data_IF_507875288926
#
_entry.id   IF_507875288926
#
_cell.length_a   1.000
_cell.length_b   1.000
_cell.length_c   1.000
_cell.angle_alpha   90.00
_cell.angle_beta   90.00
_cell.angle_gamma   90.00
#
_symmetry.space_group_name_H-M   'P 1'
#
loop_
_entity.id
_entity.type
_entity.pdbx_description
1 polymer ?
#
# COMPACT_ATOMS: atom_id res chain seq x y z
N UNK A 1 -14.56 27.51 -4.00
CA UNK A 1 -15.20 26.21 -4.27
C UNK A 1 -16.60 26.53 -3.90
N UNK A 2 -17.11 27.18 -2.78
CA UNK A 2 -18.32 26.96 -2.80
C UNK A 2 -19.37 27.49 -3.64
N UNK A 3 -18.24 29.14 -3.70
CA UNK A 3 -19.80 29.80 -4.50
C UNK A 3 -19.42 29.88 -6.23
N UNK A 4 -18.56 29.06 -6.35
CA UNK A 4 -18.58 28.35 -7.96
C UNK A 4 -20.09 27.12 -7.74
N UNK A 5 -20.40 26.15 -6.63
CA UNK A 5 -21.48 25.77 -6.51
C UNK A 5 -22.71 26.72 -6.30
N UNK A 6 -22.63 27.60 -6.03
CA UNK A 6 -23.64 28.48 -5.49
C UNK A 6 -24.08 29.22 -6.79
N UNK A 7 -23.02 29.47 -7.62
CA UNK A 7 -23.66 30.34 -8.92
C UNK A 7 -24.17 29.57 -9.85
N UNK A 8 -24.13 28.38 -9.93
CA UNK A 8 -24.71 27.32 -10.18
C UNK A 8 -26.32 26.87 -9.37
N UNK A 9 -26.40 26.67 -8.32
CA UNK A 9 -27.65 26.29 -7.43
C UNK A 9 -27.60 27.30 -6.21
N UNK A 10 -28.32 28.47 -6.88
CA UNK A 10 -28.76 29.50 -5.78
C UNK A 10 -29.66 29.06 -4.71
N UNK A 11 -30.39 28.42 -5.24
CA UNK A 11 -31.74 27.96 -4.24
C UNK A 11 -30.91 26.67 -3.10
N UNK A 12 -29.52 26.27 -3.28
CA UNK A 12 -28.82 25.74 -2.50
C UNK A 12 -28.46 26.04 -1.02
N UNK A 13 -28.09 25.95 0.64
CA UNK A 13 -28.10 26.33 1.42
C UNK A 13 -26.19 26.42 1.48
N UNK A 14 -25.60 27.35 1.46
CA UNK A 14 -24.22 27.37 1.60
C UNK A 14 -23.78 26.51 2.53
N UNK A 15 -24.63 26.04 3.59
CA UNK A 15 -24.14 24.97 4.92
C UNK A 15 -24.07 23.59 4.31
N UNK A 16 -24.97 23.58 3.66
CA UNK A 16 -25.33 22.28 3.21
C UNK A 16 -24.00 22.55 1.69
N UNK A 17 -23.90 23.13 0.95
CA UNK A 17 -22.51 23.07 -0.11
C UNK A 17 -21.56 22.74 0.80
N UNK A 18 -21.18 23.43 1.86
CA UNK A 18 -19.74 23.59 3.02
C UNK A 18 -19.66 21.73 3.16
N UNK A 19 -20.65 21.15 3.73
CA UNK A 19 -20.92 20.01 4.60
C UNK A 19 -20.25 19.00 2.96
N UNK A 20 -20.89 18.98 1.99
CA UNK A 20 -20.88 18.03 0.51
C UNK A 20 -19.12 17.80 0.17
N UNK A 21 -18.67 19.53 0.17
CA UNK A 21 -17.44 19.95 -0.20
C UNK A 21 -16.69 19.43 0.41
N UNK A 22 -16.73 19.08 2.06
CA UNK A 22 -16.14 18.60 3.42
C UNK A 22 -15.79 16.97 3.12
N UNK A 23 -16.78 16.66 2.67
CA UNK A 23 -17.36 15.05 2.52
C UNK A 23 -16.22 14.83 0.99
N UNK A 24 -16.55 15.33 0.00
CA UNK A 24 -16.35 14.89 -1.67
C UNK A 24 -14.69 15.74 -2.10
N UNK A 25 -14.94 16.83 -1.34
CA UNK A 25 -13.02 17.72 -1.51
C UNK A 25 -13.10 17.98 -2.81
N UNK A 26 -14.56 18.16 -4.02
CA UNK A 26 -14.38 18.79 -5.39
C UNK A 26 -15.44 19.30 -5.26
N UNK A 27 -15.75 20.28 -6.00
CA UNK A 27 -16.71 20.77 -6.73
C UNK A 27 -17.58 20.22 -7.83
N UNK A 28 -17.18 19.27 -8.86
CA UNK A 28 -17.74 18.92 -9.89
C UNK A 28 -18.45 17.32 -8.92
N UNK A 29 -18.06 16.79 -8.21
CA UNK A 29 -18.68 15.23 -7.42
C UNK A 29 -20.21 16.21 -7.01
N UNK A 30 -19.29 17.42 -6.41
CA UNK A 30 -21.00 18.16 -5.40
C UNK A 30 -21.70 18.39 -6.20
N UNK A 31 -21.46 19.22 -7.46
CA UNK A 31 -22.62 18.98 -8.67
C UNK A 31 -23.01 18.36 -8.99
N UNK A 32 -22.77 16.93 -9.23
CA UNK A 32 -22.94 15.82 -9.38
C UNK A 32 -23.91 15.46 -8.67
N UNK A 33 -23.58 15.30 -7.43
CA UNK A 33 -24.88 15.08 -6.12
C UNK A 33 -25.74 15.76 -6.01
N UNK A 34 -25.53 17.04 -6.08
CA UNK A 34 -26.76 18.34 -6.34
C UNK A 34 -27.98 17.62 -6.92
N UNK A 35 -27.51 17.18 -8.31
CA UNK A 35 -28.07 17.17 -9.47
C UNK A 35 -29.07 15.65 -8.98
N UNK A 36 -28.36 14.96 -8.58
CA UNK A 36 -28.84 13.39 -8.63
C UNK A 36 -29.99 13.52 -7.45
N UNK A 37 -29.78 13.86 -6.34
CA UNK A 37 -30.45 14.10 -4.89
C UNK A 37 -31.64 15.39 -5.48
N UNK A 38 -31.58 16.61 -6.22
CA UNK A 38 -32.60 17.37 -6.64
C UNK A 38 -31.99 18.51 -5.63
N UNK A 39 -31.05 18.53 -4.66
CA UNK A 39 -30.40 19.45 -3.43
C UNK A 39 -29.25 18.70 -2.70
N UNK A 40 -28.47 19.40 -2.16
CA UNK A 40 -27.59 18.85 -1.12
C UNK A 40 -28.37 18.18 0.49
N UNK A 41 -27.67 17.39 0.99
CA UNK A 41 -28.60 16.84 2.06
C UNK A 41 -27.75 17.97 3.43
N UNK A 42 -28.96 18.77 3.67
CA UNK A 42 -28.41 19.93 5.04
C UNK A 42 -27.68 18.96 6.56
N UNK A 43 -26.77 19.45 6.70
CA UNK A 43 -26.15 18.74 7.42
C UNK A 43 -26.55 19.52 9.11
N UNK A 44 -26.95 18.66 9.68
CA UNK A 44 -27.28 18.63 11.40
C UNK A 44 -26.63 20.41 12.06
N UNK A 45 -27.88 21.32 12.19
CA UNK A 45 -27.11 22.31 12.77
C UNK A 45 -26.56 22.24 13.97
N UNK A 46 -24.96 22.57 14.23
CA UNK A 46 -24.87 22.10 15.95
C UNK A 46 -25.57 22.74 16.66
N UNK A 47 -26.42 22.49 17.59
CA UNK A 47 -27.41 22.82 18.43
C UNK A 47 -26.48 23.43 19.87
N UNK A 48 -25.89 24.67 19.80
CA UNK A 48 -25.24 25.07 21.07
C UNK A 48 -25.54 24.53 22.67
N UNK A 49 -24.53 23.72 22.71
CA UNK A 49 -24.51 23.16 24.01
C UNK A 49 -25.11 23.22 25.26
N UNK A 50 -25.94 22.35 25.01
CA UNK A 50 -26.30 21.78 26.67
C UNK A 50 -25.12 20.55 26.95
N UNK A 51 -24.36 20.92 28.26
CA UNK A 51 -23.25 20.16 28.74
C UNK A 51 -23.71 18.82 29.28
N UNK A 52 -23.93 17.32 28.76
CA UNK A 52 -24.53 16.54 29.29
C UNK A 52 -24.69 15.34 27.88
N UNK A 53 -24.16 14.88 27.50
CA UNK A 53 -24.28 13.88 26.28
C UNK A 53 -23.10 13.18 25.21
N UNK A 54 -22.25 12.73 25.38
CA UNK A 54 -21.65 12.25 24.31
C UNK A 54 -22.40 11.99 23.13
N UNK A 55 -22.99 12.40 22.26
CA UNK A 55 -23.57 12.38 20.91
C UNK A 55 -22.89 12.16 19.72
N UNK A 56 -22.47 10.32 19.67
CA UNK A 56 -21.90 9.94 18.65
C UNK A 56 -22.57 9.75 17.38
N UNK A 57 -22.02 11.33 16.04
CA UNK A 57 -22.75 10.81 14.98
C UNK A 57 -21.91 10.87 14.24
N UNK A 58 -21.32 9.76 13.66
CA UNK A 58 -20.31 9.66 12.57
C UNK A 58 -21.07 8.35 11.82
N UNK A 59 -21.93 8.73 11.04
CA UNK A 59 -22.47 7.89 9.93
C UNK A 59 -21.76 7.87 8.94
N UNK A 60 -20.31 7.10 8.79
CA UNK A 60 -19.92 5.77 8.18
C UNK A 60 -20.15 4.82 8.49
N UNK A 61 -21.24 3.99 7.91
CA UNK A 61 -21.94 2.66 8.68
C UNK A 61 -20.95 1.34 8.65
N UNK A 62 -19.19 1.64 8.66
CA UNK A 62 -18.89 0.88 9.50
C UNK A 62 -19.70 0.08 10.56
N UNK A 63 -20.38 -0.55 10.71
CA UNK A 63 -20.89 -1.86 12.00
C UNK A 63 -19.56 -1.72 12.79
N UNK A 64 -19.53 -1.02 13.43
CA UNK A 64 -18.23 -1.12 14.92
C UNK A 64 -19.08 -1.89 16.10
N UNK A 65 -18.95 -3.25 15.28
CA UNK A 65 -19.59 -4.29 16.21
C UNK A 65 -17.95 -4.36 17.54
N UNK A 66 -18.76 -4.61 18.76
CA UNK A 66 -17.20 -4.23 19.45
C UNK A 66 -15.93 -5.14 19.43
N UNK A 67 -15.19 -4.86 19.64
CA UNK A 67 -14.30 -6.14 18.98
C UNK A 67 -14.04 -7.15 19.75
N UNK A 68 -15.19 -8.44 19.02
CA UNK A 68 -14.79 -9.49 19.46
C UNK A 68 -13.11 -10.02 19.02
N UNK A 69 -12.44 -10.15 20.83
CA UNK A 69 -11.43 -10.46 20.93
C UNK A 69 -10.81 -11.72 20.24
N UNK A 70 -10.48 -11.89 18.96
CA UNK A 70 -10.36 -13.06 17.68
C UNK A 70 -8.82 -12.98 18.58
N UNK A 71 -7.99 -14.04 18.82
CA UNK A 71 -6.76 -14.31 18.40
C UNK A 71 -5.85 -13.47 17.29
N UNK A 72 -7.09 -14.33 16.22
CA UNK A 72 -6.58 -14.83 14.44
C UNK A 72 -7.58 -14.41 13.82
N UNK A 73 -7.85 -14.11 12.43
CA UNK A 73 -8.59 -13.72 11.32
C UNK A 73 -9.21 -15.05 11.26
N UNK A 74 -8.43 -16.09 11.37
CA UNK A 74 -8.67 -18.01 11.21
C UNK A 74 -9.65 -18.42 12.27
N UNK A 75 -9.86 -17.68 13.65
CA UNK A 75 -10.51 -17.95 14.11
C UNK A 75 -11.60 -17.11 14.15
N UNK A 76 -11.76 -15.88 13.51
CA UNK A 76 -12.76 -14.82 13.34
C UNK A 76 -13.56 -15.74 12.18
N UNK A 77 -13.12 -16.15 11.43
CA UNK A 77 -13.93 -16.62 9.82
C UNK A 77 -14.32 -18.31 9.77
N UNK A 78 -13.50 -19.05 11.06
CA UNK A 78 -14.15 -20.35 11.69
C UNK A 78 -12.84 -21.45 10.23
N UNK A 79 -12.07 -20.80 9.69
CA UNK A 79 -11.39 -21.44 9.32
C UNK A 79 -10.10 -22.56 9.55
N UNK A 80 -10.27 -23.84 8.57
CA UNK A 80 -9.40 -24.80 9.00
C UNK A 80 -7.78 -24.71 8.36
N UNK A 81 -6.96 -24.90 9.68
CA UNK A 81 -5.72 -25.15 9.60
C UNK A 81 -5.45 -26.24 8.26
N UNK A 82 -6.59 -27.17 7.87
CA UNK A 82 -5.73 -28.30 6.87
C UNK A 82 -5.91 -27.87 5.39
N UNK A 83 -6.97 -26.67 5.37
CA UNK A 83 -6.85 -26.29 4.28
C UNK A 83 -5.78 -25.22 4.06
N UNK A 84 -4.62 -25.06 4.63
CA UNK A 84 -3.28 -24.51 4.24
C UNK A 84 -2.53 -25.42 3.47
N UNK A 85 -2.38 -26.74 4.13
CA UNK A 85 -1.92 -27.89 3.20
C UNK A 85 -2.16 -28.18 2.41
N UNK A 86 -3.45 -27.58 1.55
CA UNK A 86 -3.78 -28.45 0.00
C UNK A 86 -3.32 -27.56 -0.54
N UNK A 87 -2.23 -27.32 -1.84
CA UNK A 87 -1.26 -27.10 -2.17
C UNK A 87 -2.24 -26.51 -3.44
N UNK A 88 -3.64 -26.08 -3.65
CA UNK A 88 -4.42 -25.71 -4.81
C UNK A 88 -5.38 -24.64 -3.95
N UNK A 89 -4.94 -23.88 -3.26
CA UNK A 89 -6.09 -22.56 -3.00
C UNK A 89 -6.52 -22.54 -4.14
N UNK A 90 -7.85 -22.71 -4.81
CA UNK A 90 -8.29 -22.22 -6.38
C UNK A 90 -8.81 -20.54 -5.88
N UNK A 91 -8.12 -19.58 -6.83
CA UNK A 91 -8.58 -18.42 -6.80
C UNK A 91 -9.98 -18.20 -7.34
N UNK A 92 -10.58 -17.72 -6.41
CA UNK A 92 -12.42 -17.19 -6.98
C UNK A 92 -12.65 -16.12 -7.74
N UNK A 93 -13.08 -16.16 -8.54
CA UNK A 93 -13.12 -15.66 -9.60
C UNK A 93 -13.83 -14.14 -9.13
N UNK A 94 -13.05 -13.26 -9.77
CA UNK A 94 -13.01 -11.64 -9.59
C UNK A 94 -14.13 -11.35 -10.31
N UNK A 95 -15.38 -11.80 -10.24
CA UNK A 95 -16.41 -11.33 -11.13
C UNK A 95 -17.76 -10.72 -9.97
N UNK A 96 -18.75 -10.24 -10.18
CA UNK A 96 -19.77 -9.45 -9.52
C UNK A 96 -21.20 -10.08 -10.05
N UNK A 97 -21.55 -11.18 -8.85
CA UNK A 97 -22.58 -12.02 -9.70
C UNK A 97 -24.07 -10.61 -9.26
N UNK A 98 -25.20 -11.13 -10.16
CA UNK A 98 -26.37 -10.16 -10.14
C UNK A 98 -27.10 -10.72 -9.06
N UNK A 99 -27.35 -11.46 -8.77
CA UNK A 99 -27.95 -11.91 -7.41
C UNK A 99 -26.89 -11.80 -6.02
N UNK A 100 -27.80 -11.22 -5.48
CA UNK A 100 -27.75 -10.48 -4.06
C UNK A 100 -27.00 -12.07 -3.09
N UNK A 101 -27.39 -13.10 -3.12
CA UNK A 101 -27.05 -14.49 -2.41
C UNK A 101 -25.77 -14.91 -3.15
N UNK A 102 -26.04 -15.29 -4.11
CA UNK A 102 -24.43 -15.59 -5.12
C UNK A 102 -23.31 -14.38 -4.71
N UNK A 103 -23.78 -12.99 -4.28
CA UNK A 103 -22.40 -12.05 -4.33
C UNK A 103 -21.89 -12.33 -2.59
N UNK A 104 -22.90 -12.38 -2.20
CA UNK A 104 -22.77 -12.71 -0.36
C UNK A 104 -21.69 -13.83 -0.28
N UNK A 105 -21.99 -15.08 -1.13
CA UNK A 105 -21.37 -16.22 -1.12
C UNK A 105 -19.85 -16.02 -1.77
N UNK A 106 -19.53 -15.46 -2.97
CA UNK A 106 -18.14 -15.50 -3.48
C UNK A 106 -17.53 -14.10 -2.91
N UNK A 107 -18.42 -13.23 -2.24
CA UNK A 107 -17.65 -12.25 -1.23
C UNK A 107 -16.81 -13.44 0.16
N UNK A 108 -17.72 -13.93 0.77
CA UNK A 108 -17.22 -14.99 1.38
C UNK A 108 -15.79 -15.55 1.37
N UNK A 109 -16.20 -16.36 0.04
CA UNK A 109 -14.80 -17.49 -0.47
C UNK A 109 -14.16 -16.39 -0.76
N UNK A 110 -13.88 -15.43 -1.38
CA UNK A 110 -12.79 -14.16 -1.81
C UNK A 110 -11.77 -14.11 0.08
N UNK A 111 -12.95 -13.68 0.99
CA UNK A 111 -11.92 -13.44 2.08
C UNK A 111 -11.72 -14.73 2.69
N UNK A 112 -12.07 -15.79 2.77
CA UNK A 112 -11.23 -17.17 3.26
C UNK A 112 -9.95 -17.31 2.58
N UNK A 113 -9.74 -17.51 1.35
CA UNK A 113 -8.75 -17.42 0.19
C UNK A 113 -7.98 -16.80 0.55
N UNK A 114 -8.52 -15.15 0.67
CA UNK A 114 -7.45 -14.03 1.02
C UNK A 114 -6.29 -14.42 2.15
N UNK A 115 -7.55 -14.60 3.63
CA UNK A 115 -6.73 -15.30 4.79
C UNK A 115 -5.96 -16.02 4.97
N UNK A 116 -6.41 -17.46 4.17
CA UNK A 116 -4.93 -18.42 3.95
C UNK A 116 -3.95 -18.31 3.30
N UNK A 117 -4.50 -17.47 2.42
CA UNK A 117 -3.12 -17.11 1.58
C UNK A 117 -2.44 -16.28 2.32
N UNK A 118 -2.32 -14.94 2.90
CA UNK A 118 -1.93 -14.34 3.65
C UNK A 118 -1.08 -14.98 4.53
N UNK A 119 -2.02 -16.25 5.44
CA UNK A 119 -1.05 -16.83 6.47
C UNK A 119 -0.09 -17.75 6.05
N UNK A 120 0.08 -18.31 4.98
CA UNK A 120 0.38 -18.96 4.22
C UNK A 120 2.13 -18.31 4.04
N UNK A 121 1.71 -17.06 3.51
CA UNK A 121 2.82 -16.22 3.49
C UNK A 121 3.77 -15.94 4.30
N UNK A 122 2.75 -15.39 5.33
CA UNK A 122 3.39 -15.18 6.75
C UNK A 122 4.36 -16.44 7.66
N UNK A 123 3.85 -17.36 7.46
CA UNK A 123 4.82 -18.59 7.77
C UNK A 123 5.83 -18.81 7.03
N UNK A 124 5.75 -18.58 5.94
CA UNK A 124 6.99 -18.71 4.83
C UNK A 124 7.95 -17.34 4.96
N UNK A 125 7.57 -16.21 5.22
CA UNK A 125 8.24 -15.40 5.80
C UNK A 125 8.96 -15.11 7.01
N UNK A 126 8.43 -15.66 8.20
CA UNK A 126 8.74 -16.27 9.50
C UNK A 126 9.67 -17.22 9.32
N UNK A 127 9.95 -18.25 8.42
CA UNK A 127 11.32 -19.63 8.04
C UNK A 127 12.44 -18.35 7.64
N UNK A 128 11.96 -17.97 6.51
CA UNK A 128 13.55 -16.74 5.99
C UNK A 128 13.61 -15.97 6.75
N UNK A 129 13.09 -15.46 8.05
CA UNK A 129 13.75 -14.34 8.58
C UNK A 129 14.95 -15.50 9.81
N UNK A 130 14.20 -16.60 10.42
CA UNK A 130 14.89 -17.45 11.15
C UNK A 130 16.26 -18.35 10.47
N UNK A 131 15.85 -18.29 9.12
CA UNK A 131 17.39 -18.89 8.59
C UNK A 131 18.14 -17.68 8.47
N UNK A 132 17.79 -16.61 8.24
CA UNK A 132 18.97 -15.37 8.34
C UNK A 132 19.29 -15.30 9.53
N UNK A 133 18.98 -15.59 10.57
CA UNK A 133 19.10 -15.12 11.95
C UNK A 133 20.71 -16.15 12.09
N UNK A 134 20.33 -17.17 11.84
CA UNK A 134 21.21 -18.09 12.04
C UNK A 134 22.58 -17.81 10.76
N UNK A 135 23.03 -17.46 10.08
CA UNK A 135 23.87 -17.46 9.15
C UNK A 135 24.99 -16.03 9.37
N UNK A 136 24.84 -15.18 10.93
CA UNK A 136 25.85 -14.73 11.50
C UNK A 136 27.05 -15.63 11.68
N UNK A 137 28.36 -15.55 11.03
CA UNK A 137 29.53 -16.18 11.45
C UNK A 137 30.20 -15.30 12.67
N UNK A 138 30.31 -15.97 13.72
CA UNK A 138 31.10 -15.18 14.97
C UNK A 138 32.85 -15.20 14.26
N UNK A 139 33.34 -13.93 13.83
CA UNK A 139 34.51 -13.74 14.27
C UNK A 139 35.30 -11.95 14.40
N UNK A 140 35.10 -12.11 15.77
CA UNK A 140 36.00 -11.01 16.49
C UNK A 140 37.45 -10.45 15.62
N UNK A 141 38.16 -9.39 15.70
CA UNK A 141 39.82 -9.31 16.13
C UNK A 141 40.46 -8.21 15.66
N UNK A 142 40.74 -7.09 16.59
CA UNK A 142 41.73 -6.47 16.75
C UNK A 142 42.35 -5.71 15.53
N UNK A 143 42.73 -4.68 15.55
CA UNK A 143 43.58 -3.64 15.75
C UNK A 143 44.46 -3.18 14.42
N UNK A 144 44.86 -1.83 14.49
CA UNK A 144 45.81 -1.38 13.76
C UNK A 144 45.85 -1.15 11.99
N UNK A 145 46.19 0.31 11.77
CA UNK A 145 46.24 1.00 10.73
C UNK A 145 48.04 1.06 9.78
N UNK A 146 48.62 1.60 8.82
CA UNK A 146 47.98 1.64 7.55
C UNK A 146 49.40 1.20 6.71
N UNK A 147 48.82 0.90 5.00
CA UNK A 147 50.41 1.00 4.49
C UNK A 147 50.07 0.68 2.95
N UNK A 148 50.45 1.59 2.59
CA UNK A 148 51.32 1.98 1.39
C UNK A 148 51.25 1.49 0.24
N UNK A 149 50.82 1.75 -0.68
CA UNK A 149 50.98 1.89 -2.47
C UNK A 149 51.45 2.38 -2.99
N UNK A 150 52.61 2.26 -3.62
CA UNK A 150 53.20 3.02 -5.13
C UNK A 150 53.12 1.94 -5.81
N UNK A 151 52.63 1.97 -7.15
CA UNK A 151 53.31 1.95 -8.41
C UNK A 151 52.52 2.16 -9.98
N UNK A 152 52.76 3.21 -10.74
CA UNK A 152 51.70 3.26 -12.10
C UNK A 152 52.27 2.10 -12.86
N UNK A 153 51.29 1.84 -14.15
CA UNK A 153 51.77 1.98 -14.96
C UNK A 153 50.82 1.84 -16.45
N UNK A 154 50.83 3.09 -17.10
CA UNK A 154 50.05 3.26 -18.09
C UNK A 154 50.37 1.94 -19.13
N UNK A 155 49.34 1.68 -20.07
CA UNK A 155 49.56 1.49 -21.17
C UNK A 155 47.86 1.78 -22.07
N UNK A 156 47.77 2.75 -23.22
CA UNK A 156 46.93 3.44 -23.78
C UNK A 156 46.25 2.43 -24.74
N UNK A 157 45.20 2.21 -25.68
CA UNK A 157 44.78 1.93 -27.23
C UNK A 157 43.20 2.27 -26.80
N UNK A 158 42.84 3.10 -27.64
CA UNK A 158 41.66 3.67 -28.56
C UNK A 158 40.96 2.57 -29.09
N UNK A 159 39.76 2.66 -29.25
CA UNK A 159 38.85 3.34 -30.22
C UNK A 159 37.07 3.83 -29.70
N UNK A 160 37.18 4.75 -30.96
CA UNK A 160 36.20 6.11 -30.70
C UNK A 160 34.44 5.78 -31.07
N UNK A 161 33.40 6.05 -30.35
CA UNK A 161 32.42 6.22 -31.14
C UNK A 161 31.66 6.74 -29.99
N UNK A 162 31.61 8.34 -30.14
CA UNK A 162 30.80 9.45 -29.25
C UNK A 162 29.19 9.43 -30.15
N UNK A 163 28.68 8.95 -28.86
CA UNK A 163 27.38 9.68 -28.90
C UNK A 163 26.77 10.41 -27.89
N UNK A 164 27.17 12.22 -27.67
CA UNK A 164 27.04 12.46 -26.36
C UNK A 164 25.56 13.26 -25.64
N UNK A 165 25.08 12.69 -24.98
CA UNK A 165 23.47 13.10 -24.65
C UNK A 165 23.72 12.88 -23.31
N UNK A 166 24.38 13.92 -22.11
CA UNK A 166 23.84 14.24 -21.08
C UNK A 166 23.78 12.64 -20.20
N UNK A 167 25.03 12.99 -19.53
CA UNK A 167 25.22 12.19 -18.17
C UNK A 167 24.15 12.77 -16.89
N UNK A 168 23.78 11.84 -16.50
CA UNK A 168 22.87 11.61 -15.29
C UNK A 168 21.95 10.40 -15.56
N UNK A 169 21.79 8.93 -15.75
CA UNK A 169 20.79 8.05 -14.95
C UNK A 169 20.88 6.98 -15.00
N UNK A 170 22.95 6.82 -14.12
CA UNK A 170 23.45 5.70 -14.01
C UNK A 170 23.13 4.63 -13.07
N UNK A 171 22.33 3.62 -13.48
CA UNK A 171 22.58 2.33 -12.67
C UNK A 171 21.16 1.71 -13.54
N UNK A 172 22.11 0.27 -14.41
CA UNK A 172 20.85 -0.68 -15.38
C UNK A 172 18.64 -0.57 -15.73
N UNK A 173 19.14 -0.17 -16.43
CA UNK A 173 17.79 -0.42 -16.97
C UNK A 173 16.61 -0.84 -16.70
N UNK A 174 15.14 -0.68 -16.38
CA UNK A 174 14.46 -1.45 -15.55
C UNK A 174 14.04 -3.10 -15.95
N UNK A 175 14.60 -2.89 -17.40
CA UNK A 175 14.11 -4.47 -18.21
C UNK A 175 15.10 -5.29 -17.55
N UNK A 176 16.72 -4.67 -17.63
CA UNK A 176 17.87 -5.38 -17.61
C UNK A 176 17.98 -5.63 -15.77
N UNK A 177 17.24 -4.78 -15.09
CA UNK A 177 16.91 -5.40 -13.67
C UNK A 177 16.16 -6.62 -13.67
N UNK A 178 14.93 -6.39 -14.41
CA UNK A 178 14.29 -7.91 -14.46
C UNK A 178 15.01 -9.00 -14.93
N UNK A 179 15.93 -8.99 -16.27
CA UNK A 179 16.46 -10.34 -16.29
C UNK A 179 17.58 -10.83 -15.11
N UNK A 180 17.67 -9.97 -14.74
CA UNK A 180 18.69 -10.86 -13.36
C UNK A 180 18.02 -11.32 -12.48
N UNK A 181 18.88 -12.53 -11.86
CA UNK A 181 18.90 -13.16 -10.86
C UNK A 181 18.34 -12.69 -9.51
N UNK A 182 17.34 -13.14 -8.84
CA UNK A 182 16.94 -12.20 -7.13
C UNK A 182 18.55 -11.60 -6.13
N UNK A 183 19.72 -12.46 -6.50
CA UNK A 183 20.68 -12.04 -5.63
C UNK A 183 21.68 -11.08 -6.42
N UNK A 184 21.72 -11.24 -7.08
CA UNK A 184 22.29 -10.26 -8.48
C UNK A 184 21.73 -8.89 -8.40
N UNK A 185 20.55 -8.75 -8.34
CA UNK A 185 19.79 -7.54 -8.42
C UNK A 185 19.78 -6.98 -7.11
N UNK A 186 19.76 -7.72 -6.15
CA UNK A 186 19.83 -7.06 -4.53
C UNK A 186 21.74 -6.82 -4.28
N UNK A 187 22.50 -6.70 -5.15
CA UNK A 187 24.12 -6.78 -5.03
C UNK A 187 23.92 -5.05 -5.47
N UNK A 188 23.17 -5.40 -6.91
CA UNK A 188 23.19 -4.17 -7.50
C UNK A 188 22.51 -2.81 -6.56
N UNK A 189 21.34 -2.92 -6.47
CA UNK A 189 20.98 -1.69 -5.43
C UNK A 189 21.98 -2.00 -3.98
N UNK A 190 22.24 -2.44 -3.43
CA UNK A 190 23.17 -2.54 -2.78
C UNK A 190 24.33 -1.63 -2.97
N UNK A 191 25.17 -1.77 -4.24
CA UNK A 191 26.09 -1.15 -4.67
C UNK A 191 25.57 0.45 -5.02
N UNK A 192 24.07 0.46 -5.42
CA UNK A 192 23.44 1.93 -5.71
C UNK A 192 23.48 2.91 -4.42
N UNK A 193 23.21 1.60 -3.01
CA UNK A 193 22.95 2.96 -1.69
C UNK A 193 23.88 3.42 -1.26
N UNK A 194 25.23 2.26 -1.63
CA UNK A 194 26.80 2.50 -0.66
C UNK A 194 27.42 4.21 -1.84
N UNK A 195 27.15 3.72 -3.07
CA UNK A 195 27.80 5.16 -4.39
C UNK A 195 26.77 6.58 -3.93
N UNK A 196 25.58 6.27 -3.67
CA UNK A 196 24.86 7.36 -2.90
C UNK A 196 25.05 7.60 -1.71
N UNK A 197 25.03 7.24 -0.50
CA UNK A 197 25.84 7.23 0.60
C UNK A 197 27.29 8.10 0.56
N UNK A 198 28.34 7.75 -0.70
CA UNK A 198 29.82 8.28 -0.54
C UNK A 198 29.65 9.51 -1.42
N UNK A 199 28.05 9.97 -1.22
CA UNK A 199 28.67 11.73 -2.22
C UNK A 199 28.28 12.97 -1.18
#
# INVERSE_FOLDING_TARGET
MIEMVRAMFPDVPTAAIQADLQRTGSVETTVDNALRDGGLPMPATPTTSQPGSPSLNNTSSSSSRKPTNYSSLLQRYKLDTDRLAQDELTEPPKVWEQDAAKRQDTLKKRKEFMVLQARRKLMEQQQKQKDQQQQQPVEQTTTTAPSLIPEQQDLVSSDTSKSAIGENFDELSVDELNTLSPEQRRRHMLQAFEKKNAI
#
